data_IF_315157518124
#
_entry.id   IF_315157518124
#
_cell.length_a   1.000
_cell.length_b   1.000
_cell.length_c   1.000
_cell.angle_alpha   90.00
_cell.angle_beta   90.00
_cell.angle_gamma   90.00
#
_symmetry.space_group_name_H-M   'P 1'
#
loop_
_entity.id
_entity.type
_entity.pdbx_description
1 polymer ?
#
# COMPACT_ATOMS: atom_id res chain seq x y z
N UNK A 1 -33.05 -6.73 18.55
CA UNK A 1 -32.38 -5.08 18.24
C UNK A 1 -32.94 -5.81 16.20
N UNK A 2 -33.85 -5.63 15.62
CA UNK A 2 -33.80 -6.09 14.23
C UNK A 2 -32.97 -5.00 13.57
N UNK A 3 -31.97 -5.70 12.60
CA UNK A 3 -31.32 -4.62 12.17
C UNK A 3 -31.74 -4.14 10.98
N UNK A 4 -31.02 -3.02 10.26
CA UNK A 4 -31.27 -2.34 9.25
C UNK A 4 -31.05 -3.59 7.44
N UNK A 5 -32.11 -3.54 6.80
CA UNK A 5 -31.72 -4.18 5.85
C UNK A 5 -30.72 -3.30 5.34
N UNK A 6 -29.71 -4.10 4.85
CA UNK A 6 -28.29 -3.65 4.09
C UNK A 6 -26.80 -3.54 5.08
N UNK A 7 -27.80 -3.49 6.14
CA UNK A 7 -26.03 -3.08 7.57
C UNK A 7 -24.83 -4.47 7.58
N UNK A 8 -24.05 -3.47 7.21
CA UNK A 8 -22.92 -4.57 7.53
C UNK A 8 -22.27 -4.46 8.78
N UNK A 9 -21.93 -5.61 9.66
CA UNK A 9 -21.65 -5.93 10.49
C UNK A 9 -19.83 -6.93 10.73
N UNK A 10 -19.42 -6.75 11.41
CA UNK A 10 -17.92 -7.69 11.94
C UNK A 10 -18.78 -8.72 12.32
N UNK A 11 -18.30 -10.17 12.03
CA UNK A 11 -19.07 -11.23 12.65
C UNK A 11 -17.72 -12.48 12.79
N UNK A 12 -17.77 -13.20 14.15
CA UNK A 12 -16.13 -13.94 14.62
C UNK A 12 -16.34 -15.30 13.99
N UNK A 13 -17.97 -15.50 13.47
CA UNK A 13 -18.80 -16.93 13.43
C UNK A 13 -18.09 -16.91 12.03
N UNK A 14 -17.86 -18.77 11.45
CA UNK A 14 -18.10 -19.22 10.34
C UNK A 14 -19.13 -19.72 9.51
N UNK A 15 -19.94 -19.17 9.92
CA UNK A 15 -21.51 -19.11 9.20
C UNK A 15 -22.34 -18.14 8.69
N UNK A 16 -22.69 -17.73 7.80
CA UNK A 16 -23.51 -16.39 7.68
C UNK A 16 -24.95 -17.07 8.73
N UNK A 17 -25.66 -15.87 10.10
CA UNK A 17 -26.33 -16.23 10.76
C UNK A 17 -27.94 -16.12 9.52
N UNK A 18 -28.77 -17.04 9.89
CA UNK A 18 -30.30 -16.71 9.29
C UNK A 18 -30.55 -15.43 8.84
N UNK A 19 -30.89 -14.76 7.93
CA UNK A 19 -31.69 -13.45 7.61
C UNK A 19 -30.03 -13.08 7.45
N UNK A 20 -29.00 -12.90 6.95
CA UNK A 20 -28.16 -12.65 6.87
C UNK A 20 -26.93 -13.05 5.69
N UNK A 21 -26.15 -12.72 4.64
CA UNK A 21 -24.97 -13.38 4.00
C UNK A 21 -23.73 -12.27 4.30
N UNK A 22 -22.79 -13.45 4.23
CA UNK A 22 -21.30 -13.17 3.79
C UNK A 22 -20.96 -11.99 2.40
N UNK A 23 -20.33 -10.92 3.07
CA UNK A 23 -19.95 -9.93 2.24
C UNK A 23 -18.78 -10.48 1.17
N UNK A 24 -19.12 -11.49 0.41
CA UNK A 24 -18.27 -12.37 -0.59
C UNK A 24 -18.34 -12.20 -2.12
N UNK A 25 -19.01 -10.67 -2.45
CA UNK A 25 -19.72 -10.94 -3.92
C UNK A 25 -20.58 -11.50 -4.49
N UNK A 26 -21.00 -12.53 -4.03
CA UNK A 26 -22.19 -13.35 -4.34
C UNK A 26 -23.63 -12.24 -5.26
N UNK A 27 -23.85 -13.30 -6.24
CA UNK A 27 -24.95 -12.36 -6.76
C UNK A 27 -26.71 -13.27 -6.60
N UNK A 28 -27.48 -12.09 -5.88
CA UNK A 28 -28.21 -12.30 -5.32
C UNK A 28 -30.06 -12.24 -6.49
N UNK A 29 -31.25 -13.14 -6.49
CA UNK A 29 -31.86 -12.72 -7.57
C UNK A 29 -32.66 -11.67 -6.63
N UNK A 30 -33.27 -10.51 -8.02
CA UNK A 30 -33.72 -8.99 -7.25
C UNK A 30 -35.17 -10.08 -6.67
N UNK A 31 -35.52 -10.82 -7.28
CA UNK A 31 -37.21 -11.07 -7.01
C UNK A 31 -37.27 -11.84 -5.68
N UNK A 32 -36.31 -12.07 -4.89
CA UNK A 32 -36.40 -12.58 -3.34
C UNK A 32 -35.84 -11.45 -2.62
N UNK A 33 -34.94 -10.44 -3.20
CA UNK A 33 -34.19 -9.42 -2.40
C UNK A 33 -34.87 -8.14 -2.90
N UNK A 34 -35.77 -7.83 -2.95
CA UNK A 34 -36.40 -6.44 -3.74
C UNK A 34 -36.01 -5.37 -3.03
N UNK A 35 -36.23 -4.98 -1.28
CA UNK A 35 -35.85 -4.13 -0.57
C UNK A 35 -34.57 -4.05 -0.20
N UNK A 36 -33.55 -5.58 -0.42
CA UNK A 36 -31.82 -4.79 -0.57
C UNK A 36 -31.43 -4.26 -1.61
N UNK A 37 -32.06 -5.08 -2.65
CA UNK A 37 -32.39 -4.17 -4.17
C UNK A 37 -31.84 -2.81 -4.21
N UNK A 38 -33.51 -2.17 -3.83
CA UNK A 38 -33.55 -0.90 -3.77
C UNK A 38 -32.89 0.16 -2.78
N UNK A 39 -31.92 -0.68 -1.45
CA UNK A 39 -30.84 -0.05 -1.00
C UNK A 39 -29.26 -0.09 -2.20
N UNK A 40 -29.21 -1.24 -2.30
CA UNK A 40 -27.40 -1.33 -2.91
C UNK A 40 -27.82 -0.88 -4.42
N UNK A 41 -28.79 -1.07 -4.78
CA UNK A 41 -28.89 -1.39 -6.87
C UNK A 41 -27.91 -2.25 -7.28
N UNK A 42 -27.08 -1.67 -8.05
CA UNK A 42 -25.88 -2.49 -8.74
C UNK A 42 -24.22 -1.84 -8.51
N UNK A 43 -24.47 -1.74 -7.61
CA UNK A 43 -22.93 -0.46 -7.17
C UNK A 43 -21.85 -1.51 -7.00
N UNK A 44 -22.18 -2.57 -6.54
CA UNK A 44 -21.26 -4.35 -6.21
C UNK A 44 -21.14 -5.06 -7.69
N UNK A 45 -22.31 -4.62 -8.37
CA UNK A 45 -22.19 -5.53 -10.10
C UNK A 45 -23.75 -6.07 -9.82
N UNK A 46 -24.14 -7.16 -10.91
CA UNK A 46 -24.92 -7.38 -11.60
C UNK A 46 -25.85 -7.10 -12.53
N UNK A 47 -26.99 -7.59 -13.11
CA UNK A 47 -27.05 -7.38 -14.11
C UNK A 47 -28.50 -6.13 -14.04
N UNK A 48 -29.09 -5.49 -12.89
CA UNK A 48 -29.98 -4.93 -12.18
C UNK A 48 -31.25 -4.90 -13.13
N UNK A 49 -31.43 -6.05 -13.58
CA UNK A 49 -32.77 -6.77 -14.08
C UNK A 49 -33.21 -7.75 -13.67
N UNK A 50 -32.22 -9.00 -13.40
CA UNK A 50 -32.73 -10.29 -12.81
C UNK A 50 -32.00 -10.53 -11.61
N UNK A 51 -30.52 -10.30 -11.70
CA UNK A 51 -29.77 -10.41 -10.00
C UNK A 51 -28.78 -8.64 -9.51
N UNK A 52 -28.37 -8.56 -8.58
CA UNK A 52 -27.89 -7.61 -7.93
C UNK A 52 -26.77 -7.99 -7.19
N UNK A 53 -25.44 -7.46 -7.03
CA UNK A 53 -24.50 -8.14 -6.30
C UNK A 53 -24.47 -7.80 -4.85
N UNK A 54 -23.47 -8.29 -3.84
CA UNK A 54 -23.46 -8.18 -2.41
C UNK A 54 -21.89 -7.38 -2.44
N UNK A 55 -21.78 -6.45 -1.18
CA UNK A 55 -20.36 -6.18 -1.19
C UNK A 55 -19.32 -7.32 -1.43
N UNK A 56 -18.22 -6.86 -1.96
CA UNK A 56 -17.06 -7.99 -1.48
C UNK A 56 -15.83 -7.67 -0.93
N UNK A 57 -15.86 -7.70 0.49
CA UNK A 57 -15.12 -7.37 1.70
C UNK A 57 -13.88 -8.87 1.78
N UNK A 58 -13.65 -9.55 1.14
CA UNK A 58 -12.67 -10.44 1.28
C UNK A 58 -11.34 -9.67 0.86
N UNK A 59 -10.50 -10.01 1.76
CA UNK A 59 -9.34 -9.48 1.61
C UNK A 59 -8.97 -7.99 1.72
N UNK A 60 -10.26 -7.27 2.24
CA UNK A 60 -10.13 -5.12 2.15
C UNK A 60 -10.83 -5.04 3.43
N UNK A 61 -10.40 -4.14 3.44
CA UNK A 61 -10.54 -3.07 4.59
C UNK A 61 -11.43 -1.85 4.24
N UNK A 62 -13.10 -2.12 4.79
CA UNK A 62 -14.47 -1.15 4.64
C UNK A 62 -13.67 -0.10 4.54
N UNK A 63 -13.82 1.35 3.82
CA UNK A 63 -13.51 2.54 3.79
C UNK A 63 -15.07 3.42 3.42
N UNK A 64 -14.88 5.04 4.21
CA UNK A 64 -15.87 5.36 4.51
C UNK A 64 -15.99 6.12 2.71
N UNK A 65 -16.87 6.07 1.99
CA UNK A 65 -16.79 7.15 0.43
C UNK A 65 -16.77 8.79 0.64
N UNK A 66 -16.33 9.47 0.13
CA UNK A 66 -16.49 11.29 -0.15
C UNK A 66 -15.27 11.55 -0.67
N UNK A 67 -15.44 12.77 -0.47
CA UNK A 67 -14.85 13.73 -0.68
C UNK A 67 -13.86 14.89 0.19
N UNK A 68 -14.00 14.68 1.17
CA UNK A 68 -13.54 15.66 2.27
C UNK A 68 -12.07 16.36 1.96
N UNK A 69 -11.79 17.30 2.93
CA UNK A 69 -10.98 18.16 2.21
C UNK A 69 -9.56 17.90 2.62
N UNK A 70 -8.37 17.23 1.82
CA UNK A 70 -7.37 16.87 1.61
C UNK A 70 -7.65 15.41 1.29
N UNK A 71 -8.98 14.65 1.43
CA UNK A 71 -9.12 13.26 1.03
C UNK A 71 -8.81 13.55 -0.45
N UNK A 72 -8.45 12.11 -0.84
CA UNK A 72 -8.67 11.80 -2.69
C UNK A 72 -9.88 11.16 -2.49
N UNK A 73 -10.88 11.91 -3.55
CA UNK A 73 -12.51 11.35 -3.86
C UNK A 73 -12.57 9.58 -3.91
N UNK A 74 -13.24 9.39 -3.46
CA UNK A 74 -13.74 7.99 -3.36
C UNK A 74 -14.93 7.43 -3.59
N UNK A 75 -15.57 6.52 -4.55
CA UNK A 75 -17.26 6.39 -5.15
C UNK A 75 -17.62 4.98 -3.96
N UNK A 76 -18.34 5.08 -3.64
CA UNK A 76 -19.16 4.09 -3.26
C UNK A 76 -18.96 2.78 -3.87
N UNK A 77 -18.35 1.75 -3.19
CA UNK A 77 -17.78 0.37 -4.13
C UNK A 77 -17.14 0.48 -4.87
N UNK A 78 -16.40 1.45 -4.87
CA UNK A 78 -14.84 1.48 -5.70
C UNK A 78 -14.35 0.79 -4.63
N UNK A 79 -12.80 -0.38 -5.36
CA UNK A 79 -11.94 -0.70 -4.78
C UNK A 79 -10.62 -0.39 -5.17
N UNK A 80 -9.98 -0.59 -4.38
CA UNK A 80 -8.49 0.16 -4.15
C UNK A 80 -7.64 -0.45 -3.22
N UNK A 81 -6.15 -0.05 -3.51
CA UNK A 81 -5.06 -0.33 -2.19
C UNK A 81 -4.29 -1.58 -3.11
N UNK A 82 -3.48 -1.73 -2.32
CA UNK A 82 -2.27 -3.06 -2.94
C UNK A 82 -1.84 -3.65 -1.79
N UNK A 83 -1.41 -5.00 -1.63
CA UNK A 83 -1.04 -5.59 -0.16
C UNK A 83 0.74 -5.61 -0.56
N UNK A 84 0.87 -6.08 -1.62
CA UNK A 84 2.16 -5.59 -2.15
C UNK A 84 2.58 -4.07 -2.90
N UNK A 85 4.02 -3.74 -2.23
CA UNK A 85 4.54 -2.36 -2.93
C UNK A 85 5.93 -2.75 -3.48
N UNK A 86 6.21 -2.95 -4.64
CA UNK A 86 7.54 -2.41 -5.36
C UNK A 86 7.92 -1.14 -5.44
N UNK A 87 9.01 -1.10 -4.03
CA UNK A 87 10.18 0.18 -3.74
C UNK A 87 10.55 0.62 -5.46
N UNK A 88 10.14 1.28 -6.05
CA UNK A 88 10.81 2.18 -7.33
C UNK A 88 12.17 2.81 -6.59
N UNK A 89 13.38 3.35 -7.30
CA UNK A 89 14.22 4.24 -6.89
C UNK A 89 13.34 5.76 -6.87
N UNK A 90 12.29 6.49 -7.68
CA UNK A 90 11.68 7.20 -7.50
C UNK A 90 11.09 7.33 -5.69
N UNK A 91 10.66 6.18 -5.37
CA UNK A 91 10.23 6.22 -3.75
C UNK A 91 11.39 6.47 -2.93
N UNK A 92 12.33 5.86 -3.01
CA UNK A 92 13.29 6.62 -1.88
C UNK A 92 14.27 8.02 -1.98
N UNK A 93 14.62 8.37 -1.17
CA UNK A 93 15.11 9.68 -1.57
C UNK A 93 16.17 9.47 -2.11
N UNK A 94 16.20 10.67 -3.31
CA UNK A 94 17.76 10.69 -3.98
C UNK A 94 18.83 10.65 -3.08
N UNK A 95 19.42 10.32 -2.82
CA UNK A 95 21.28 9.69 -2.72
C UNK A 95 22.23 10.10 -3.55
N UNK A 96 23.36 10.27 -2.52
CA UNK A 96 24.23 9.86 -3.69
C UNK A 96 25.72 9.58 -2.76
N UNK A 97 26.64 9.06 -3.39
CA UNK A 97 27.78 8.88 -2.85
C UNK A 97 29.10 9.34 -3.94
N UNK A 98 29.51 10.92 -3.47
CA UNK A 98 30.82 11.02 -3.72
C UNK A 98 32.07 11.03 -3.11
N UNK A 99 33.10 10.38 -4.00
CA UNK A 99 34.08 9.72 -3.40
C UNK A 99 35.41 10.94 -3.55
N UNK A 100 35.82 11.69 -2.33
CA UNK A 100 37.13 12.65 -2.54
C UNK A 100 38.07 12.33 -2.68
N UNK A 101 39.08 12.41 -3.26
CA UNK A 101 40.61 11.89 -3.16
C UNK A 101 41.27 13.03 -3.64
N UNK A 102 42.35 12.84 -3.38
CA UNK A 102 43.27 14.17 -3.28
C UNK A 102 44.32 13.28 -4.38
N UNK A 103 44.43 14.55 -5.53
CA UNK A 103 45.69 14.44 -6.79
C UNK A 103 47.16 14.12 -6.53
N UNK A 104 47.42 14.32 -5.20
CA UNK A 104 48.55 14.48 -4.61
C UNK A 104 49.23 13.40 -4.18
N UNK A 105 50.81 13.66 -3.93
CA UNK A 105 51.34 12.52 -3.41
C UNK A 105 50.59 11.66 -2.06
N UNK A 106 50.62 11.12 -1.83
CA UNK A 106 50.16 10.49 -0.19
C UNK A 106 51.38 10.59 0.98
N UNK A 107 50.97 11.19 2.09
CA UNK A 107 51.89 11.73 2.76
C UNK A 107 51.82 10.95 4.31
N UNK A 108 50.69 9.52 4.64
CA UNK A 108 50.36 9.25 5.47
C UNK A 108 49.73 7.84 5.39
N UNK A 109 50.07 6.61 6.13
CA UNK A 109 49.69 5.22 6.02
C UNK A 109 48.51 5.02 6.73
N UNK A 110 48.12 5.93 7.16
CA UNK A 110 46.86 5.98 8.00
C UNK A 110 45.16 6.90 7.20
N UNK A 111 44.03 5.82 6.90
CA UNK A 111 43.41 6.59 6.71
C UNK A 111 42.03 7.54 7.64
N UNK A 112 42.57 7.83 8.89
CA UNK A 112 41.99 8.66 9.99
C UNK A 112 41.89 9.66 9.91
N UNK A 113 41.01 10.53 9.30
CA UNK A 113 40.71 11.92 8.83
C UNK A 113 41.89 11.84 7.65
N UNK A 114 42.07 11.70 6.93
CA UNK A 114 42.77 11.66 5.56
C UNK A 114 41.95 11.22 4.63
N UNK A 115 42.28 11.90 3.37
CA UNK A 115 42.05 11.40 2.05
C UNK A 115 42.58 10.46 1.13
N UNK A 116 41.77 9.57 0.38
CA UNK A 116 42.65 9.08 -0.36
C UNK A 116 43.68 9.72 -1.40
N UNK A 117 44.87 9.50 -1.82
CA UNK A 117 46.15 10.05 -2.26
C UNK A 117 46.82 9.15 -3.94
N UNK A 118 46.83 9.94 -4.64
CA UNK A 118 48.09 9.58 -5.66
C UNK A 118 49.72 8.88 -5.08
N UNK A 119 49.08 7.32 -5.16
CA UNK A 119 49.97 7.00 -4.66
C UNK A 119 50.98 5.90 -5.81
N UNK A 120 52.43 6.58 -5.60
CA UNK A 120 53.45 6.02 -6.16
C UNK A 120 53.99 4.42 -5.92
N UNK A 121 55.16 3.75 -6.25
CA UNK A 121 55.39 2.47 -5.63
C UNK A 121 55.99 2.03 -4.56
N UNK A 122 55.91 3.77 -3.76
CA UNK A 122 56.88 4.01 -2.22
C UNK A 122 56.72 5.40 -1.40
N UNK A 123 54.96 5.48 -2.67
CA UNK A 123 54.10 6.84 -1.50
C UNK A 123 53.67 6.38 -0.64
N UNK A 124 52.76 7.20 0.30
CA UNK A 124 51.72 6.22 1.22
C UNK A 124 50.27 6.46 0.46
N UNK A 125 49.38 5.52 1.21
CA UNK A 125 47.83 5.81 0.64
C UNK A 125 47.19 6.82 0.64
N UNK A 126 47.22 7.80 1.73
CA UNK A 126 46.47 8.86 1.86
C UNK A 126 47.33 9.98 2.27
N UNK A 127 46.77 11.22 2.48
CA UNK A 127 46.95 12.57 2.56
C UNK A 127 46.15 13.09 3.00
N UNK A 128 46.44 14.24 3.92
CA UNK A 128 45.87 15.07 5.00
C UNK A 128 45.64 16.20 4.18
N UNK A 129 46.32 16.80 3.13
CA UNK A 129 46.41 17.96 2.40
C UNK A 129 44.85 18.29 2.40
N UNK A 130 44.44 19.76 2.18
CA UNK A 130 43.49 20.27 2.30
C UNK A 130 43.25 21.44 0.55
N UNK A 131 44.12 20.47 -0.06
CA UNK A 131 44.23 21.25 -1.28
C UNK A 131 44.21 20.15 -2.20
N UNK A 132 44.06 20.20 -3.58
CA UNK A 132 43.95 18.77 -4.67
C UNK A 132 42.85 18.35 -4.62
N UNK A 133 42.16 18.43 -4.11
CA UNK A 133 40.79 17.52 -4.38
C UNK A 133 40.18 17.36 -5.56
N UNK A 134 40.09 15.95 -5.86
CA UNK A 134 39.12 15.87 -6.96
C UNK A 134 38.16 14.35 -7.28
N UNK A 135 37.44 14.10 -7.71
CA UNK A 135 36.30 13.66 -7.51
C UNK A 135 37.01 12.40 -8.47
N UNK A 136 36.45 11.31 -7.54
CA UNK A 136 36.91 9.79 -7.77
C UNK A 136 36.11 9.05 -9.04
N UNK A 137 36.12 8.22 -9.34
CA UNK A 137 35.39 7.78 -10.66
C UNK A 137 34.10 7.05 -9.65
N UNK A 138 32.99 7.34 -10.54
CA UNK A 138 31.65 7.11 -9.59
C UNK A 138 31.52 5.71 -9.95
N UNK A 139 32.11 4.66 -10.68
CA UNK A 139 31.90 3.67 -10.66
C UNK A 139 32.63 2.79 -10.04
N UNK A 140 33.20 3.55 -9.03
CA UNK A 140 34.02 2.62 -7.80
C UNK A 140 32.70 3.02 -6.59
N UNK A 141 31.43 3.45 -6.69
CA UNK A 141 30.34 3.30 -5.62
C UNK A 141 28.86 2.33 -6.36
N UNK A 142 28.89 1.34 -6.65
CA UNK A 142 28.10 0.76 -7.73
C UNK A 142 26.44 0.75 -6.41
N UNK A 143 25.68 1.60 -7.02
CA UNK A 143 23.91 0.97 -6.54
C UNK A 143 23.64 0.27 -5.86
N UNK A 144 22.98 0.04 -4.93
CA UNK A 144 22.37 -0.97 -4.38
C UNK A 144 20.79 -1.21 -3.77
N UNK A 145 20.47 -2.83 -3.92
CA UNK A 145 18.88 -2.65 -3.75
C UNK A 145 18.39 -3.29 -5.05
N UNK A 146 17.43 -4.39 -4.50
CA UNK A 146 16.78 -5.54 -5.25
C UNK A 146 15.64 -5.14 -6.26
N UNK A 147 15.78 -3.85 -6.16
CA UNK A 147 13.44 -3.57 -6.51
C UNK A 147 13.13 -4.79 -6.37
N UNK A 148 12.54 -5.17 -5.08
CA UNK A 148 12.11 -6.06 -4.38
C UNK A 148 10.67 -5.69 -3.43
N UNK A 149 9.53 -6.17 -4.12
CA UNK A 149 8.36 -5.69 -3.32
C UNK A 149 8.50 -5.91 -1.71
N UNK A 150 7.88 -4.98 -0.68
CA UNK A 150 7.78 -5.14 0.94
C UNK A 150 6.30 -5.71 0.22
N UNK A 151 5.72 -6.19 1.77
CA UNK A 151 4.23 -6.14 2.25
C UNK A 151 4.12 -4.83 2.65
N UNK A 152 3.07 -4.47 2.10
CA UNK A 152 2.23 -3.84 2.50
C UNK A 152 1.28 -3.33 3.41
N UNK A 153 0.90 -4.54 4.32
CA UNK A 153 -0.21 -5.23 5.30
C UNK A 153 0.22 -4.48 6.44
N UNK A 154 -0.39 -3.44 7.11
CA UNK A 154 -0.56 -3.84 8.76
C UNK A 154 -1.17 -5.43 9.54
N UNK A 155 -0.55 -5.81 11.00
CA UNK A 155 -0.70 -6.28 11.29
C UNK A 155 -2.53 -6.77 11.51
N UNK A 156 -3.09 -7.87 10.75
CA UNK A 156 -4.60 -8.15 10.85
C UNK A 156 -4.55 -9.09 11.54
N UNK A 157 -6.63 -9.35 11.50
CA UNK A 157 -6.80 -10.65 12.05
C UNK A 157 -8.08 -10.56 11.29
N UNK A 158 -8.11 -11.90 10.44
CA UNK A 158 -9.56 -11.91 9.61
C UNK A 158 -10.88 -12.09 10.50
N UNK A 159 -11.88 -11.67 10.55
CA UNK A 159 -13.51 -11.25 10.49
C UNK A 159 -13.81 -11.41 9.30
N UNK A 160 -15.09 -11.86 9.70
CA UNK A 160 -15.83 -11.89 8.28
C UNK A 160 -17.26 -10.53 8.90
N UNK A 161 -17.44 -9.82 7.01
CA UNK A 161 -18.27 -9.22 7.26
C UNK A 161 -19.36 -9.89 6.72
N UNK A 162 -20.83 -9.67 7.86
CA UNK A 162 -21.73 -10.23 6.80
C UNK A 162 -22.85 -9.11 6.76
N UNK A 163 -23.97 -9.28 6.00
CA UNK A 163 -25.20 -8.15 5.67
C UNK A 163 -26.19 -8.78 5.89
N UNK A 164 -26.87 -8.11 6.35
CA UNK A 164 -28.54 -7.95 6.40
C UNK A 164 -29.33 -8.22 5.37
N UNK A 165 -29.70 -9.22 5.44
CA UNK A 165 -30.55 -9.32 3.92
C UNK A 165 -32.17 -8.88 4.12
N UNK A 166 -32.48 -9.32 5.36
CA UNK A 166 -33.71 -8.77 6.38
C UNK A 166 -33.66 -8.35 7.48
N UNK A 167 -34.86 -7.31 8.03
CA UNK A 167 -34.55 -6.67 8.54
C UNK A 167 -35.41 -5.40 8.37
N UNK A 168 -35.23 -4.24 9.42
CA UNK A 168 -36.13 -2.79 9.36
C UNK A 168 -35.54 -2.40 8.28
N UNK A 169 -36.62 -1.95 6.82
CA UNK A 169 -36.21 -1.14 5.78
C UNK A 169 -35.46 0.67 6.13
N UNK A 170 -34.57 1.19 6.18
CA UNK A 170 -34.28 2.51 6.45
C UNK A 170 -35.29 3.43 5.30
N UNK A 171 -35.51 4.23 6.66
CA UNK A 171 -35.93 5.16 5.59
C UNK A 171 -35.05 6.16 5.04
N UNK A 172 -35.29 6.94 3.96
CA UNK A 172 -34.80 7.96 3.69
C UNK A 172 -35.20 9.42 4.19
N UNK A 173 -34.32 10.28 5.04
CA UNK A 173 -35.00 11.63 5.72
C UNK A 173 -34.59 12.23 4.06
#
# INVERSE_FOLDING_TARGET
MDPFIGEIIMFAGNFAPRGWAFCDGQLLPINQNSALFSILGTIYGGDGRTTFALPDLRGRVAMHPGTGAGLTPRDLGERGGTEDVVLMTSQIPAHSHNIVAVGLEGNSNAPNDHFLANTGAFDSEYSNSTSGHVYMNSGMVQNTGGTQPHTNMQPFTCINYIIALQGTYPSRS
#
